data_IF_803031913343
#
_entry.id   IF_803031913343
#
_cell.length_a   1.000
_cell.length_b   1.000
_cell.length_c   1.000
_cell.angle_alpha   90.00
_cell.angle_beta   90.00
_cell.angle_gamma   90.00
#
_symmetry.space_group_name_H-M   'P 1'
#
loop_
_entity.id
_entity.type
_entity.pdbx_description
1 polymer ?
#
# COMPACT_ATOMS: atom_id res chain seq x y z
N UNK A 1 7.19 5.00 -10.40
CA UNK A 1 7.58 6.71 -10.00
C UNK A 1 6.53 7.75 -9.26
N UNK A 2 6.49 7.15 -7.96
CA UNK A 2 6.37 8.27 -7.28
C UNK A 2 7.11 9.87 -7.21
N UNK A 3 6.87 10.58 -6.69
CA UNK A 3 7.64 11.63 -6.35
C UNK A 3 8.77 12.20 -7.63
N UNK A 4 9.80 11.61 -7.50
CA UNK A 4 11.19 12.55 -7.83
C UNK A 4 11.73 11.31 -8.53
N UNK A 5 11.31 9.83 -7.89
CA UNK A 5 12.11 9.14 -8.58
C UNK A 5 11.32 8.55 -10.50
N UNK A 6 12.32 7.94 -11.05
CA UNK A 6 12.39 7.46 -12.58
C UNK A 6 10.97 6.98 -12.77
N UNK A 7 10.33 7.24 -14.04
CA UNK A 7 8.84 7.08 -14.11
C UNK A 7 8.78 5.10 -14.46
N UNK A 8 7.82 4.05 -14.42
CA UNK A 8 7.98 3.00 -15.03
C UNK A 8 7.52 2.85 -16.03
N UNK A 9 7.57 1.85 -16.90
CA UNK A 9 7.28 1.72 -18.20
C UNK A 9 5.61 1.56 -18.15
N UNK A 10 4.45 1.86 -18.46
CA UNK A 10 2.95 1.91 -18.43
C UNK A 10 2.80 0.24 -19.71
N UNK A 11 1.84 -0.48 -19.17
CA UNK A 11 0.98 -0.46 -17.88
C UNK A 11 2.13 -0.71 -16.60
N UNK A 12 1.35 -0.75 -15.76
CA UNK A 12 2.28 -1.70 -14.65
C UNK A 12 1.45 -3.16 -14.70
N UNK A 13 2.72 -4.06 -13.93
CA UNK A 13 2.19 -5.85 -13.70
C UNK A 13 1.23 -5.28 -12.88
N UNK A 14 0.27 -6.16 -12.51
CA UNK A 14 -0.67 -6.84 -11.93
C UNK A 14 -0.28 -6.66 -10.54
N UNK A 15 1.08 -7.49 -10.42
CA UNK A 15 2.02 -8.17 -9.53
C UNK A 15 3.04 -6.76 -8.90
N UNK A 16 2.46 -6.02 -9.04
CA UNK A 16 3.72 -4.81 -8.89
C UNK A 16 3.68 -4.52 -7.27
N UNK A 17 2.87 -4.43 -6.62
CA UNK A 17 3.06 -4.46 -4.85
C UNK A 17 4.18 -5.44 -4.89
N UNK A 18 4.20 -6.61 -5.11
CA UNK A 18 5.01 -8.16 -4.90
C UNK A 18 6.36 -7.83 -5.42
N UNK A 19 6.61 -7.42 -6.46
CA UNK A 19 7.97 -7.17 -7.07
C UNK A 19 8.52 -6.05 -6.28
N UNK A 20 7.71 -4.70 -6.26
CA UNK A 20 8.43 -3.71 -5.35
C UNK A 20 8.94 -4.53 -3.79
N UNK A 21 7.96 -5.34 -2.93
CA UNK A 21 8.24 -6.11 -1.82
C UNK A 21 9.52 -6.60 -1.70
N UNK A 22 9.92 -7.12 -3.10
CA UNK A 22 10.93 -8.11 -3.55
C UNK A 22 11.91 -8.03 -4.38
N UNK A 23 11.89 -7.02 -5.21
CA UNK A 23 12.85 -6.50 -5.91
C UNK A 23 13.75 -5.34 -5.85
N UNK A 24 12.89 -4.55 -5.21
CA UNK A 24 13.04 -3.11 -5.03
C UNK A 24 13.47 -2.85 -3.47
N UNK A 25 12.26 -3.03 -2.75
CA UNK A 25 12.62 -2.91 -1.49
C UNK A 25 13.61 -3.12 -0.63
N UNK A 26 14.19 -4.50 -1.02
CA UNK A 26 15.61 -5.22 -0.23
C UNK A 26 17.34 -4.30 -0.84
N UNK A 27 16.97 -4.34 -1.84
CA UNK A 27 18.38 -3.69 -2.21
C UNK A 27 18.06 -1.96 -1.98
N UNK A 28 17.01 -1.35 -1.35
CA UNK A 28 17.15 0.35 -1.07
C UNK A 28 17.69 -0.45 0.37
N UNK A 29 17.00 -1.52 1.19
CA UNK A 29 17.80 -1.41 2.44
C UNK A 29 19.15 -1.82 2.35
N UNK A 30 19.55 -2.36 1.91
CA UNK A 30 20.99 -2.63 1.35
C UNK A 30 21.41 -1.42 1.35
N UNK A 31 21.27 -0.84 0.35
CA UNK A 31 22.35 0.53 0.34
C UNK A 31 22.16 1.49 1.39
N UNK A 32 20.92 1.38 2.56
CA UNK A 32 20.80 1.92 3.40
C UNK A 32 21.94 1.85 4.64
N UNK A 33 22.44 0.16 3.92
CA UNK A 33 23.71 -0.09 4.88
C UNK A 33 22.69 0.10 6.75
N UNK A 34 21.40 -0.23 7.01
CA UNK A 34 21.13 -0.05 8.16
C UNK A 34 21.16 -1.38 9.10
N UNK A 35 21.26 -1.24 10.28
CA UNK A 35 21.44 -2.53 10.98
C UNK A 35 20.29 -3.05 11.50
N UNK A 36 19.25 -2.22 11.66
CA UNK A 36 17.86 -2.45 12.11
C UNK A 36 16.95 -1.83 11.48
N UNK A 37 15.73 -2.05 10.87
CA UNK A 37 14.29 -1.30 10.45
C UNK A 37 13.05 -1.92 10.72
N UNK A 38 12.24 -0.55 10.84
CA UNK A 38 10.93 -0.63 10.86
C UNK A 38 10.50 0.03 9.84
N UNK A 39 9.04 -0.71 8.71
CA UNK A 39 8.59 -0.26 7.81
C UNK A 39 7.58 0.38 8.31
N UNK A 40 7.71 1.00 7.81
CA UNK A 40 6.37 2.32 7.59
C UNK A 40 5.61 2.28 6.33
N UNK A 41 4.60 1.88 6.21
CA UNK A 41 4.30 1.80 4.93
C UNK A 41 2.03 2.13 4.70
N UNK A 42 2.17 2.96 3.91
CA UNK A 42 0.93 3.58 3.42
C UNK A 42 0.17 3.27 2.38
N UNK A 43 -1.23 2.90 2.33
CA UNK A 43 -2.41 2.06 1.49
C UNK A 43 -1.13 1.16 0.69
N UNK A 44 -1.02 1.22 -0.93
CA UNK A 44 -0.29 0.22 -1.41
C UNK A 44 1.57 0.04 -0.41
N UNK A 45 1.91 1.45 -0.35
CA UNK A 45 2.99 0.83 0.91
C UNK A 45 3.36 0.26 1.77
N UNK A 46 1.63 -0.21 2.76
CA UNK A 46 1.81 -0.73 3.70
C UNK A 46 1.70 -2.42 3.11
N UNK A 47 0.69 -2.51 2.26
CA UNK A 47 0.83 -3.72 1.47
C UNK A 47 2.26 -3.96 1.22
N UNK A 48 2.60 -3.46 0.18
CA UNK A 48 4.01 -3.87 0.22
C UNK A 48 5.56 -4.21 1.56
N UNK A 49 5.19 -2.96 2.55
CA UNK A 49 5.39 -3.73 3.61
C UNK A 49 5.29 -5.05 4.50
N UNK A 50 4.36 -5.21 4.21
CA UNK A 50 3.12 -6.63 5.15
C UNK A 50 4.18 -7.75 3.58
N UNK A 51 3.76 -7.56 2.00
CA UNK A 51 4.70 -8.85 1.40
C UNK A 51 5.93 -8.68 2.13
N UNK A 52 6.99 -7.98 1.79
CA UNK A 52 7.98 -7.77 2.58
C UNK A 52 8.74 -8.53 3.91
N UNK A 53 7.83 -8.12 4.98
CA UNK A 53 7.95 -8.84 6.15
C UNK A 53 7.23 -10.37 6.51
N UNK A 54 6.60 -10.38 5.50
CA UNK A 54 5.92 -11.78 5.44
C UNK A 54 6.67 -13.32 4.07
N UNK A 55 7.44 -12.16 3.17
CA UNK A 55 8.29 -12.92 1.88
C UNK A 55 9.43 -12.91 1.88
N UNK A 56 10.29 -11.78 2.32
CA UNK A 56 11.50 -11.85 2.59
C UNK A 56 12.36 -12.16 4.08
N UNK A 57 12.79 -13.23 4.14
CA UNK A 57 14.37 -13.29 5.12
C UNK A 57 15.03 -12.16 5.29
N UNK A 58 14.50 -11.37 6.09
CA UNK A 58 15.31 -9.86 6.07
C UNK A 58 15.95 -9.50 7.70
N UNK A 59 16.41 -10.25 8.39
CA UNK A 59 17.18 -9.88 9.87
C UNK A 59 16.96 -8.82 10.36
N UNK A 60 17.13 -7.66 9.23
CA UNK A 60 17.13 -6.16 10.06
C UNK A 60 15.59 -5.91 10.53
N UNK A 61 14.32 -6.51 9.92
CA UNK A 61 13.42 -5.94 10.21
C UNK A 61 12.80 -6.27 11.39
N UNK A 62 12.40 -5.53 12.15
CA UNK A 62 12.01 -5.35 13.72
C UNK A 62 10.60 -5.26 13.96
N UNK A 63 10.04 -4.70 12.92
CA UNK A 63 8.43 -4.27 13.21
C UNK A 63 7.96 -3.78 11.90
N UNK A 64 6.62 -3.78 11.43
CA UNK A 64 5.43 -2.91 10.41
C UNK A 64 4.80 -2.27 11.11
N UNK A 65 4.67 -0.97 10.53
CA UNK A 65 3.64 0.05 10.66
C UNK A 65 2.94 -0.25 8.82
N UNK A 66 1.00 0.05 9.19
CA UNK A 66 0.80 -0.29 8.43
C UNK A 66 -0.48 0.97 8.37
N UNK A 67 -0.57 1.75 7.51
CA UNK A 67 -1.41 2.95 7.33
C UNK A 67 -2.07 2.31 6.45
N UNK A 68 -3.83 1.90 6.75
CA UNK A 68 -4.96 1.95 5.65
C UNK A 68 -3.93 0.86 4.28
N UNK A 69 -3.63 0.05 5.06
CA UNK A 69 -3.60 -1.47 4.32
C UNK A 69 -4.33 -2.13 3.18
N UNK A 70 -4.14 -2.37 2.01
CA UNK A 70 -5.02 -3.67 1.49
C UNK A 70 -4.30 -4.94 1.35
N UNK A 71 -5.30 -6.17 1.67
CA UNK A 71 -4.66 -7.27 0.94
C UNK A 71 -5.67 -8.02 0.17
N UNK A 72 -6.81 -7.49 -0.50
CA UNK A 72 -7.75 -8.12 -1.34
C UNK A 72 -8.68 -6.32 -1.83
N UNK A 73 -9.11 -6.57 -3.17
CA UNK A 73 -9.88 -5.90 -3.55
C UNK A 73 -10.95 -6.25 -2.79
N UNK A 74 -11.89 -5.02 -2.95
CA UNK A 74 -13.63 -4.68 -2.48
C UNK A 74 -13.95 -3.38 -3.23
N UNK A 75 -15.36 -4.10 -3.53
CA UNK A 75 -15.94 -3.44 -4.31
C UNK A 75 -16.46 -2.08 -4.16
N UNK A 76 -16.56 -1.28 -2.72
CA UNK A 76 -16.87 0.14 -2.33
C UNK A 76 -15.59 0.54 -2.98
N UNK A 77 -14.22 0.12 -2.70
CA UNK A 77 -12.68 0.53 -2.91
C UNK A 77 -12.56 0.93 -4.04
N UNK A 78 -12.84 -0.25 -4.93
CA UNK A 78 -12.80 0.30 -6.61
C UNK A 78 -13.66 0.85 -7.08
N UNK A 79 -14.84 1.88 -6.54
CA UNK A 79 -15.71 1.98 -6.78
C UNK A 79 -15.07 3.67 -6.32
N UNK A 80 -14.29 3.84 -5.41
CA UNK A 80 -13.41 5.31 -4.79
C UNK A 80 -12.28 5.27 -6.03
N UNK A 81 -11.85 4.54 -6.26
CA UNK A 81 -10.51 4.24 -7.04
C UNK A 81 -11.02 5.02 -9.28
N UNK A 82 -12.41 4.38 -9.17
CA UNK A 82 -13.30 4.79 -10.18
C UNK A 82 -13.56 6.58 -10.12
N UNK A 83 -14.15 6.92 -9.14
CA UNK A 83 -14.13 8.41 -9.02
C UNK A 83 -12.62 9.10 -9.04
N UNK A 84 -11.87 8.22 -8.23
CA UNK A 84 -10.35 8.93 -8.66
C UNK A 84 -10.22 9.56 -10.61
N UNK A 85 -10.46 8.36 -11.12
CA UNK A 85 -10.33 8.77 -12.75
C UNK A 85 -11.19 9.97 -13.21
N UNK A 86 -12.15 10.27 -12.83
CA UNK A 86 -12.90 10.56 -12.78
C UNK A 86 -12.40 11.91 -12.54
N UNK A 87 -12.09 12.21 -11.18
CA UNK A 87 -11.73 13.56 -10.64
C UNK A 87 -10.13 14.02 -10.89
N UNK A 88 -9.20 12.86 -11.90
CA UNK A 88 -7.72 12.71 -12.21
C UNK A 88 -8.25 13.54 -13.74
N UNK A 89 -9.22 13.00 -14.41
CA UNK A 89 -9.55 13.49 -15.96
C UNK A 89 -9.88 14.61 -16.17
N UNK A 90 -10.76 15.18 -15.13
CA UNK A 90 -11.84 16.20 -15.71
C UNK A 90 -11.74 17.13 -14.32
N UNK A 91 -11.43 16.82 -13.32
CA UNK A 91 -10.82 17.97 -12.19
C UNK A 91 -9.73 18.34 -12.06
N UNK A 92 -9.34 18.97 -10.83
CA UNK A 92 -8.41 19.70 -10.30
C UNK A 92 -7.09 18.47 -10.09
N UNK A 93 -7.34 16.84 -9.65
CA UNK A 93 -6.14 16.12 -9.21
C UNK A 93 -4.86 16.01 -10.08
N UNK A 94 -5.28 15.75 -10.93
CA UNK A 94 -3.98 16.42 -11.85
C UNK A 94 -3.21 17.36 -11.61
N UNK A 95 -3.70 18.64 -11.58
CA UNK A 95 -2.71 19.74 -10.71
C UNK A 95 -2.45 19.84 -9.76
N UNK A 96 -3.25 19.20 -8.67
CA UNK A 96 -2.68 18.83 -7.36
C UNK A 96 -1.40 18.09 -7.19
N UNK A 97 -1.82 16.38 -7.75
CA UNK A 97 -0.22 15.75 -7.93
C UNK A 97 0.95 16.33 -8.42
N UNK A 98 0.93 17.19 -9.58
CA UNK A 98 1.86 17.85 -10.03
C UNK A 98 2.93 18.39 -8.93
N UNK A 99 2.72 18.80 -7.82
CA UNK A 99 3.03 19.46 -7.12
C UNK A 99 4.35 18.66 -6.08
N UNK A 100 4.13 17.52 -6.27
CA UNK A 100 4.42 16.28 -5.30
C UNK A 100 5.11 15.30 -6.36
N UNK A 101 4.58 14.86 -7.41
CA UNK A 101 5.04 14.17 -8.35
C UNK A 101 6.05 14.75 -9.83
N UNK A 102 6.89 14.29 -10.26
CA UNK A 102 7.63 14.96 -11.59
C UNK A 102 6.90 14.00 -13.01
N UNK A 103 6.26 12.76 -12.97
CA UNK A 103 5.15 12.55 -13.55
C UNK A 103 4.33 12.22 -12.99
N UNK A 104 3.30 13.36 -13.43
CA UNK A 104 1.64 12.27 -12.26
C UNK A 104 1.14 11.63 -13.69
N UNK A 105 1.16 11.95 -14.24
CA UNK A 105 0.39 10.85 -15.56
C UNK A 105 0.40 9.65 -15.24
N UNK A 106 2.37 9.27 -15.14
CA UNK A 106 2.64 7.71 -15.12
C UNK A 106 2.29 7.18 -13.54
N UNK A 107 2.95 8.21 -12.86
CA UNK A 107 2.05 8.32 -10.88
C UNK A 107 0.70 7.66 -10.82
N UNK A 108 -0.49 8.26 -11.47
CA UNK A 108 -1.33 7.85 -11.38
C UNK A 108 -2.30 7.01 -12.45
N UNK A 109 -1.87 7.18 -13.41
CA UNK A 109 -2.49 5.73 -14.65
C UNK A 109 -2.10 4.19 -14.01
N UNK A 110 -0.51 4.39 -13.82
CA UNK A 110 0.06 3.21 -13.52
C UNK A 110 -0.59 2.57 -11.81
N UNK A 111 -1.06 3.36 -10.68
CA UNK A 111 -2.11 2.80 -9.91
C UNK A 111 -3.22 2.48 -10.60
N UNK A 112 -3.69 3.60 -10.77
CA UNK A 112 -5.30 3.38 -11.12
C UNK A 112 -5.96 2.35 -11.98
N UNK A 113 -4.85 2.65 -13.61
CA UNK A 113 -5.44 1.64 -14.70
C UNK A 113 -5.06 0.09 -13.87
N UNK A 114 -3.91 0.25 -13.02
CA UNK A 114 -3.68 -1.51 -12.76
C UNK A 114 -4.83 -1.77 -11.37
N UNK A 115 -5.36 -1.29 -10.71
CA UNK A 115 -6.17 -1.04 -10.13
C UNK A 115 -8.06 -1.58 -10.14
N UNK A 116 -7.92 -0.99 -11.53
CA UNK A 116 -9.00 -1.01 -12.47
C UNK A 116 -9.47 -2.09 -13.34
N UNK A 117 -8.02 -2.53 -13.45
CA UNK A 117 -7.58 -3.49 -14.80
C UNK A 117 -9.06 -4.91 -14.20
N UNK A 118 -9.71 -5.64 -15.51
CA UNK A 118 -10.57 -6.90 -15.08
C UNK A 118 -9.51 -7.90 -14.08
N UNK A 119 -8.75 -8.59 -14.77
CA UNK A 119 -7.79 -9.41 -13.85
C UNK A 119 -7.25 -8.80 -12.46
N UNK A 120 -7.88 -7.62 -12.08
CA UNK A 120 -7.27 -7.49 -10.91
C UNK A 120 -8.48 -7.27 -9.88
N UNK A 121 -9.61 -7.01 -10.17
CA UNK A 121 -10.61 -7.90 -9.36
C UNK A 121 -10.49 -8.88 -8.68
N UNK A 122 -9.79 -9.68 -8.64
CA UNK A 122 -10.11 -10.97 -7.36
C UNK A 122 -8.72 -11.09 -7.11
N UNK A 123 -8.11 -9.84 -6.93
CA UNK A 123 -6.51 -9.54 -6.62
C UNK A 123 -6.58 -9.79 -4.57
N UNK A 124 -5.38 -10.59 -4.11
CA UNK A 124 -5.57 -11.19 -2.85
C UNK A 124 -4.08 -11.87 -2.58
N UNK A 125 -3.42 -11.06 -1.53
CA UNK A 125 -2.22 -11.01 -1.23
C UNK A 125 -1.96 -11.54 0.49
N UNK A 126 -3.17 -11.77 1.18
CA UNK A 126 -3.44 -12.13 2.69
C UNK A 126 -2.45 -13.27 2.47
N UNK A 127 -2.24 -14.35 1.97
CA UNK A 127 -1.15 -15.16 2.44
C UNK A 127 -0.02 -14.82 3.36
N UNK A 128 0.56 -13.84 2.80
CA UNK A 128 1.64 -13.19 3.34
C UNK A 128 1.45 -12.74 4.52
N UNK A 129 0.25 -12.35 5.27
CA UNK A 129 0.49 -11.94 6.38
C UNK A 129 0.67 -13.43 7.24
N UNK A 130 0.66 -14.53 7.24
CA UNK A 130 0.67 -15.82 7.52
C UNK A 130 2.32 -15.85 8.11
N UNK A 131 3.06 -15.48 7.20
CA UNK A 131 4.27 -15.23 7.43
C UNK A 131 5.15 -14.27 8.30
N UNK A 132 4.49 -13.13 8.55
CA UNK A 132 5.10 -12.33 9.61
C UNK A 132 5.49 -12.67 10.74
N UNK A 133 6.92 -12.50 11.37
CA UNK A 133 7.44 -12.62 12.44
C UNK A 133 7.78 -11.84 13.46
N UNK A 134 7.28 -9.84 12.85
CA UNK A 134 7.62 -9.08 13.63
C UNK A 134 6.42 -8.20 13.98
N UNK A 135 6.62 -7.76 15.24
CA UNK A 135 5.24 -6.83 15.94
C UNK A 135 4.52 -5.61 14.86
N UNK A 136 3.62 -5.92 14.72
CA UNK A 136 2.66 -4.95 13.83
C UNK A 136 1.89 -4.34 14.16
N UNK A 137 1.99 -2.78 13.91
CA UNK A 137 1.12 -2.10 14.34
C UNK A 137 0.60 -1.57 12.78
N UNK A 138 -1.57 -1.70 12.92
CA UNK A 138 -2.09 -1.47 12.05
C UNK A 138 -3.10 0.04 12.34
N UNK A 139 -2.96 1.21 11.54
CA UNK A 139 -3.51 2.14 11.57
C UNK A 139 -4.47 2.70 10.59
N UNK A 140 -5.60 2.58 10.90
CA UNK A 140 -7.14 2.75 10.04
C UNK A 140 -7.99 3.70 10.33
N UNK A 141 -8.19 4.65 9.38
CA UNK A 141 -9.37 5.66 9.91
C UNK A 141 -10.56 4.75 9.45
N UNK A 142 -11.79 5.26 10.08
CA UNK A 142 -12.90 4.52 10.33
C UNK A 142 -13.35 5.31 9.11
N UNK A 143 -13.56 6.35 8.58
CA UNK A 143 -14.25 6.67 7.02
C UNK A 143 -13.47 6.46 5.88
N UNK A 144 -12.67 5.38 6.13
CA UNK A 144 -11.70 5.17 4.89
C UNK A 144 -12.32 4.72 3.95
N UNK A 145 -12.10 5.59 2.66
CA UNK A 145 -13.27 5.24 1.25
C UNK A 145 -12.67 4.23 0.43
N UNK A 146 -11.34 3.57 0.43
CA UNK A 146 -10.82 2.51 -0.17
C UNK A 146 -10.60 1.23 0.17
N UNK A 147 -10.63 1.45 1.55
CA UNK A 147 -10.71 -0.47 2.79
C UNK A 147 -11.72 -0.09 3.84
N UNK A 148 -12.07 -1.37 3.94
CA UNK A 148 -13.20 -1.52 5.07
C UNK A 148 -12.27 -1.85 6.28
N UNK A 149 -13.30 -1.96 7.43
CA UNK A 149 -12.13 -2.57 8.87
C UNK A 149 -11.80 -4.07 8.23
N UNK A 150 -12.94 -4.89 7.22
CA UNK A 150 -12.35 -6.02 6.65
C UNK A 150 -10.61 -6.42 6.51
N UNK A 151 -9.96 -5.43 6.37
CA UNK A 151 -8.55 -5.41 5.74
C UNK A 151 -7.84 -5.40 7.33
N UNK A 152 -8.54 -4.36 8.19
CA UNK A 152 -7.63 -4.52 9.61
C UNK A 152 -8.14 -6.32 10.58
N UNK A 153 -8.95 -6.78 10.09
CA UNK A 153 -9.41 -8.25 10.69
C UNK A 153 -8.79 -9.08 9.90
N UNK A 154 -8.31 -8.91 8.74
CA UNK A 154 -7.46 -10.07 7.97
C UNK A 154 -6.28 -9.92 8.06
N UNK A 155 -5.58 -8.61 8.92
CA UNK A 155 -4.38 -8.63 9.83
C UNK A 155 -4.26 -9.41 10.89
N UNK A 156 -5.15 -8.93 11.58
CA UNK A 156 -5.67 -9.73 13.35
C UNK A 156 -5.69 -11.02 13.35
N UNK A 157 -6.59 -11.30 12.62
CA UNK A 157 -6.72 -13.09 12.01
C UNK A 157 -5.41 -13.68 11.92
N UNK A 158 -4.44 -13.61 10.95
CA UNK A 158 -4.08 -14.27 10.18
C UNK A 158 -2.57 -13.86 10.47
N UNK A 159 -2.14 -12.55 11.15
CA UNK A 159 -0.66 -12.83 11.81
C UNK A 159 -0.83 -13.64 13.08
N UNK A 160 0.63 -14.21 12.92
CA UNK A 160 0.97 -14.93 14.11
C UNK A 160 1.89 -13.87 15.26
N UNK A 161 2.13 -13.03 14.69
CA UNK A 161 3.17 -12.25 15.65
C UNK A 161 2.35 -11.02 16.07
N UNK A 162 2.52 -10.73 17.22
CA UNK A 162 2.02 -9.59 17.96
C UNK A 162 1.14 -8.33 17.46
N UNK A 163 -0.20 -8.35 16.99
CA UNK A 163 -0.64 -6.85 16.37
C UNK A 163 -1.48 -6.15 17.08
N UNK A 164 -0.98 -4.96 16.97
CA UNK A 164 -1.47 -3.63 17.94
C UNK A 164 -2.82 -2.83 16.43
N UNK A 165 -3.86 -2.64 17.15
CA UNK A 165 -4.80 -1.91 15.92
C UNK A 165 -5.27 -0.74 16.63
N UNK A 166 -5.41 0.41 15.80
CA UNK A 166 -5.44 1.56 16.09
C UNK A 166 -6.51 1.97 14.72
N UNK A 167 -7.99 2.06 15.52
CA UNK A 167 -8.90 2.66 14.72
C UNK A 167 -9.16 4.57 15.21
N UNK A 168 -9.01 5.23 14.51
CA UNK A 168 -8.70 6.70 14.14
C UNK A 168 -10.24 7.29 13.69
N UNK A 169 -11.20 7.77 14.78
CA UNK A 169 -12.64 8.35 14.42
C UNK A 169 -12.31 9.67 13.82
N UNK A 170 -13.29 9.73 12.38
CA UNK A 170 -13.64 10.80 11.55
C UNK A 170 -12.30 10.70 10.73
N UNK A 171 -11.51 9.87 10.44
CA UNK A 171 -10.58 9.94 9.57
C UNK A 171 -10.40 8.66 8.76
N UNK A 172 -10.26 9.67 7.11
CA UNK A 172 -10.28 8.85 6.14
C UNK A 172 -8.92 8.20 6.05
N UNK A 173 -9.19 8.01 4.84
CA UNK A 173 -7.28 7.08 4.04
C UNK A 173 -6.18 7.46 4.41
N UNK A 174 -5.95 8.40 4.81
CA UNK A 174 -4.96 9.21 5.74
C UNK A 174 -4.37 9.35 6.60
N UNK A 175 -4.23 8.29 7.39
CA UNK A 175 -4.11 8.51 8.85
C UNK A 175 -2.86 9.46 9.76
N UNK A 176 -2.10 9.72 8.64
CA UNK A 176 -0.64 10.69 9.12
C UNK A 176 -0.98 12.30 8.64
N UNK A 177 -1.98 12.88 7.89
CA UNK A 177 -2.30 13.93 7.70
C UNK A 177 -4.24 14.63 8.10
N UNK A 178 -4.62 13.57 8.65
CA UNK A 178 -5.87 14.09 9.79
C UNK A 178 -6.17 14.14 11.13
#
# INVERSE_FOLDING_TARGET
GYGQSDPKPLPWPLDYMTREAAETLAPVLDALAAPAVVLIGHSDGATIAAIHAGSVEDRRLWGVVLMAPHFFTEPEGLASIAEARTAYDSGDLRVRLRKYHRDPDNCFRGWNDSWLHPDFRDWNVSDCLDYIRVPVLVLQGEEDQYGSVAQVDEVAERCYAPVDVMMIESCRHTPHFD
#
